data_IF_329858960303
#
_entry.id   IF_329858960303
#
_cell.length_a   1.000
_cell.length_b   1.000
_cell.length_c   1.000
_cell.angle_alpha   90.00
_cell.angle_beta   90.00
_cell.angle_gamma   90.00
#
_symmetry.space_group_name_H-M   'P 1'
#
loop_
_entity.id
_entity.type
_entity.pdbx_description
1 polymer ?
#
# COMPACT_ATOMS: atom_id res chain seq x y z
N UNK A 1 38.84 8.69 67.96
CA UNK A 1 39.23 9.11 66.74
C UNK A 1 38.98 7.66 65.64
N UNK A 2 37.56 7.44 65.12
CA UNK A 2 37.16 7.39 63.57
C UNK A 2 36.23 7.45 63.50
N UNK A 3 35.88 8.48 61.95
CA UNK A 3 34.81 9.29 61.63
C UNK A 3 34.06 8.13 60.75
N UNK A 4 32.43 8.43 61.07
CA UNK A 4 31.51 8.21 60.08
C UNK A 4 31.18 8.52 58.96
N UNK A 5 31.73 8.18 57.82
CA UNK A 5 31.65 8.79 56.50
C UNK A 5 29.85 8.48 56.30
N UNK A 6 29.81 9.70 55.81
CA UNK A 6 28.10 10.30 55.07
C UNK A 6 28.22 10.05 53.92
N UNK A 7 26.98 8.89 53.25
CA UNK A 7 26.81 9.18 51.90
C UNK A 7 26.12 9.84 51.29
N UNK A 8 26.37 10.37 50.50
CA UNK A 8 25.29 11.48 49.65
C UNK A 8 24.69 10.96 48.78
N UNK A 9 23.40 10.60 48.69
CA UNK A 9 22.92 9.75 47.47
C UNK A 9 22.65 10.90 46.70
N UNK A 10 23.28 11.29 45.50
CA UNK A 10 22.77 12.32 44.72
C UNK A 10 21.67 11.81 44.51
N UNK A 11 20.00 12.37 44.39
CA UNK A 11 19.01 12.16 43.43
C UNK A 11 19.24 12.62 42.38
N UNK A 12 19.65 12.23 41.10
CA UNK A 12 19.69 12.54 39.65
C UNK A 12 18.28 12.22 39.53
N UNK A 13 17.32 13.59 39.24
CA UNK A 13 16.08 13.91 38.93
C UNK A 13 16.43 13.65 37.31
N UNK A 14 16.64 12.76 36.56
CA UNK A 14 16.03 12.77 35.31
C UNK A 14 14.58 12.95 34.60
N UNK A 15 14.64 14.87 34.31
CA UNK A 15 13.30 15.12 34.13
C UNK A 15 13.29 14.25 32.44
N UNK A 16 12.81 13.51 32.26
CA UNK A 16 12.12 13.18 30.80
C UNK A 16 11.18 14.29 30.51
N UNK A 17 12.04 15.12 29.68
CA UNK A 17 11.64 16.45 28.60
C UNK A 17 10.89 15.45 27.62
N UNK A 18 9.30 15.39 27.85
CA UNK A 18 8.50 14.96 26.51
C UNK A 18 8.79 16.29 26.28
N UNK A 19 9.40 15.71 25.00
CA UNK A 19 9.44 16.62 23.98
C UNK A 19 8.12 16.72 23.33
N UNK A 20 7.08 17.06 23.88
CA UNK A 20 5.65 17.17 23.25
C UNK A 20 5.57 17.58 21.90
N UNK A 21 6.61 17.18 20.75
CA UNK A 21 5.71 17.37 18.94
C UNK A 21 4.70 17.73 19.01
N UNK A 22 4.07 18.63 19.51
CA UNK A 22 2.58 19.38 18.86
C UNK A 22 3.04 20.53 17.66
N UNK A 23 3.78 19.65 16.58
CA UNK A 23 4.15 20.00 15.08
C UNK A 23 2.64 20.59 14.39
N UNK A 24 2.91 21.70 14.12
CA UNK A 24 2.07 21.93 12.94
C UNK A 24 2.15 21.38 11.63
N UNK A 25 1.23 21.41 11.01
CA UNK A 25 1.10 20.57 9.63
C UNK A 25 2.12 21.00 8.95
N UNK A 26 2.99 20.07 8.45
CA UNK A 26 4.33 20.33 7.33
C UNK A 26 4.05 20.31 6.07
N UNK A 27 4.39 20.91 4.62
CA UNK A 27 3.99 20.75 3.26
C UNK A 27 5.49 20.19 3.04
N UNK A 28 4.82 19.52 2.34
CA UNK A 28 5.59 18.43 1.32
C UNK A 28 6.04 19.31 -0.33
N UNK A 29 7.06 19.68 -0.33
CA UNK A 29 7.45 20.25 -1.68
C UNK A 29 7.49 19.47 -2.87
N UNK A 30 6.50 19.74 -3.88
CA UNK A 30 6.79 19.48 -5.14
C UNK A 30 8.14 18.57 -5.78
N UNK A 31 8.31 17.86 -6.59
CA UNK A 31 9.54 17.40 -7.07
C UNK A 31 8.80 16.81 -8.84
N UNK A 32 10.26 17.74 -9.24
CA UNK A 32 10.06 17.21 -10.93
C UNK A 32 10.05 15.88 -11.65
N UNK A 33 8.76 15.58 -12.01
CA UNK A 33 8.75 14.30 -12.42
C UNK A 33 9.21 14.02 -13.73
N UNK A 34 8.99 12.79 -15.20
CA UNK A 34 9.74 12.42 -15.89
C UNK A 34 8.34 12.22 -16.63
N UNK A 35 8.01 13.40 -17.31
CA UNK A 35 7.56 13.06 -18.50
C UNK A 35 7.54 11.72 -19.47
N UNK A 36 6.34 11.21 -19.34
CA UNK A 36 5.60 9.87 -20.50
C UNK A 36 4.22 9.99 -20.82
N UNK A 37 4.16 8.65 -22.03
CA UNK A 37 2.98 8.25 -22.66
C UNK A 37 2.10 7.88 -22.27
N UNK A 38 1.25 7.86 -21.76
CA UNK A 38 -0.08 7.39 -20.47
C UNK A 38 -0.18 5.93 -21.64
N UNK A 39 -0.94 6.10 -23.21
CA UNK A 39 -1.32 4.68 -23.46
C UNK A 39 0.33 3.68 -23.60
N UNK A 40 1.31 4.10 -23.41
CA UNK A 40 2.56 3.10 -23.43
C UNK A 40 2.40 3.13 -21.95
N UNK A 41 2.09 3.44 -21.20
CA UNK A 41 2.73 3.12 -19.70
C UNK A 41 1.14 2.21 -19.30
N UNK A 42 -0.05 2.13 -19.75
CA UNK A 42 -0.70 1.33 -19.61
C UNK A 42 -0.71 -0.21 -19.89
N UNK A 43 -0.40 -0.02 -21.35
CA UNK A 43 0.65 -1.10 -22.21
C UNK A 43 1.42 -2.06 -21.43
N UNK A 44 2.52 -1.29 -20.79
CA UNK A 44 3.60 -1.78 -19.96
C UNK A 44 3.17 -2.56 -18.58
N UNK A 45 2.23 -1.83 -18.27
CA UNK A 45 1.75 -2.21 -16.46
C UNK A 45 1.15 -3.65 -16.84
N UNK A 46 0.29 -4.00 -18.15
CA UNK A 46 -0.56 -4.85 -18.72
C UNK A 46 0.04 -6.01 -19.57
N UNK A 47 1.14 -6.02 -20.06
CA UNK A 47 1.75 -6.59 -21.22
C UNK A 47 3.33 -6.70 -20.47
N UNK A 48 3.71 -5.90 -20.09
CA UNK A 48 5.58 -5.11 -19.59
C UNK A 48 6.28 -6.54 -18.52
N UNK A 49 7.62 -6.60 -18.87
CA UNK A 49 8.70 -7.14 -17.94
C UNK A 49 9.09 -7.08 -16.86
N UNK A 50 8.66 -5.68 -16.09
CA UNK A 50 8.94 -5.43 -14.53
C UNK A 50 9.39 -6.30 -13.67
N UNK A 51 8.73 -7.88 -13.94
CA UNK A 51 9.01 -8.82 -13.20
C UNK A 51 9.64 -10.00 -13.76
N UNK A 52 10.66 -10.08 -14.21
CA UNK A 52 10.83 -11.32 -15.34
C UNK A 52 11.32 -12.49 -14.91
N UNK A 53 10.94 -13.08 -13.37
CA UNK A 53 10.67 -14.58 -13.28
C UNK A 53 9.13 -14.70 -12.77
N UNK A 54 9.05 -15.85 -12.67
CA UNK A 54 7.66 -16.17 -12.35
C UNK A 54 7.55 -17.99 -12.56
N UNK A 55 5.91 -18.56 -12.32
CA UNK A 55 5.74 -19.50 -12.18
C UNK A 55 5.33 -20.07 -14.17
N UNK A 56 6.27 -21.02 -14.58
CA UNK A 56 5.87 -21.49 -16.07
C UNK A 56 4.82 -21.43 -16.21
N UNK A 57 4.61 -21.37 -17.88
CA UNK A 57 2.72 -20.78 -17.89
C UNK A 57 1.88 -22.38 -17.75
N UNK A 58 2.54 -23.24 -17.81
CA UNK A 58 1.85 -24.52 -17.59
C UNK A 58 1.23 -25.17 -16.47
N UNK A 59 2.06 -25.03 -15.37
CA UNK A 59 2.00 -25.18 -13.61
C UNK A 59 1.10 -24.03 -13.75
N UNK A 60 1.51 -22.79 -14.27
CA UNK A 60 0.31 -21.23 -13.82
C UNK A 60 -1.18 -22.10 -13.71
N UNK A 61 -1.49 -22.38 -15.18
CA UNK A 61 -2.73 -22.94 -15.52
C UNK A 61 -3.58 -24.11 -14.74
N UNK A 62 -2.33 -25.53 -14.11
CA UNK A 62 -2.65 -26.35 -13.42
C UNK A 62 -2.92 -25.42 -11.91
N UNK A 63 -2.62 -24.45 -11.33
CA UNK A 63 -2.74 -23.72 -9.88
C UNK A 63 -3.90 -22.83 -10.11
N UNK A 64 -4.05 -22.12 -11.04
CA UNK A 64 -5.06 -21.33 -11.27
C UNK A 64 -5.90 -21.90 -11.88
N UNK A 65 -7.08 -22.15 -11.84
CA UNK A 65 -8.17 -22.73 -12.63
C UNK A 65 -9.77 -21.90 -12.87
N UNK A 66 -9.29 -21.25 -12.06
CA UNK A 66 -10.79 -20.34 -11.90
C UNK A 66 -10.07 -18.59 -11.52
N UNK A 67 -11.20 -17.85 -12.76
CA UNK A 67 -10.45 -16.45 -12.90
C UNK A 67 -11.30 -15.31 -14.01
N UNK A 68 -11.95 -14.58 -13.68
CA UNK A 68 -12.43 -13.98 -14.58
C UNK A 68 -11.68 -13.06 -15.71
N UNK A 69 -11.35 -14.04 -16.51
CA UNK A 69 -10.36 -12.99 -17.58
C UNK A 69 -11.26 -11.81 -18.60
N UNK A 70 -12.32 -11.68 -18.79
CA UNK A 70 -12.99 -10.87 -19.00
C UNK A 70 -13.43 -9.70 -17.93
N UNK A 71 -12.57 -9.31 -17.02
CA UNK A 71 -12.23 -8.06 -16.26
C UNK A 71 -11.40 -7.32 -16.71
N UNK A 72 -10.09 -7.90 -17.02
CA UNK A 72 -9.35 -7.29 -18.20
C UNK A 72 -9.08 -7.84 -19.47
N UNK A 73 -9.60 -7.63 -20.53
CA UNK A 73 -9.48 -8.50 -21.88
C UNK A 73 -8.29 -8.28 -22.45
N UNK A 74 -7.74 -8.94 -22.74
CA UNK A 74 -5.99 -8.79 -23.38
C UNK A 74 -6.09 -9.75 -24.67
N UNK A 75 -4.59 -9.62 -25.16
CA UNK A 75 -4.53 -10.65 -26.39
C UNK A 75 -2.95 -11.13 -26.38
N UNK A 76 -2.66 -12.17 -27.24
CA UNK A 76 -1.30 -13.06 -27.39
C UNK A 76 -1.56 -14.07 -26.45
N UNK A 77 -0.32 -13.91 -25.36
CA UNK A 77 0.25 -15.03 -24.65
C UNK A 77 -0.60 -14.44 -22.72
N UNK A 78 -1.05 -13.77 -23.01
CA UNK A 78 -1.66 -12.93 -21.83
C UNK A 78 -3.50 -12.92 -21.80
N UNK A 79 -3.97 -13.20 -23.11
CA UNK A 79 -5.19 -13.27 -23.36
C UNK A 79 -5.96 -14.25 -22.02
N UNK A 80 -5.79 -14.93 -21.44
CA UNK A 80 -6.44 -16.29 -20.26
C UNK A 80 -5.23 -16.24 -19.30
N UNK A 81 -4.42 -14.94 -18.83
CA UNK A 81 -4.25 -14.75 -17.57
C UNK A 81 -4.70 -13.72 -16.63
N UNK A 82 -4.79 -13.96 -15.55
CA UNK A 82 -5.58 -12.84 -14.62
C UNK A 82 -5.22 -11.75 -14.67
N UNK A 83 -5.82 -10.65 -13.97
CA UNK A 83 -5.54 -9.12 -14.46
C UNK A 83 -4.14 -8.98 -13.30
N UNK A 84 -3.93 -9.65 -12.46
CA UNK A 84 -3.03 -9.74 -11.47
C UNK A 84 -1.85 -10.13 -12.06
N UNK A 85 -1.42 -11.13 -13.15
CA UNK A 85 -0.42 -11.63 -13.61
C UNK A 85 -0.07 -11.12 -15.11
N UNK A 86 1.29 -10.76 -15.69
CA UNK A 86 1.29 -11.13 -16.97
C UNK A 86 2.70 -12.01 -17.45
N UNK A 87 1.89 -12.62 -18.59
CA UNK A 87 2.77 -13.83 -18.93
C UNK A 87 4.01 -13.48 -20.13
N UNK A 88 5.20 -13.77 -19.89
CA UNK A 88 6.31 -13.08 -20.50
C UNK A 88 7.48 -14.40 -21.07
N UNK A 89 7.63 -13.92 -22.41
CA UNK A 89 8.55 -14.83 -22.70
C UNK A 89 10.09 -15.30 -22.07
N UNK A 90 10.43 -16.18 -22.26
CA UNK A 90 11.50 -16.44 -21.42
C UNK A 90 12.71 -16.21 -22.86
N UNK A 91 13.91 -16.11 -22.61
CA UNK A 91 14.68 -15.77 -23.13
C UNK A 91 15.40 -17.09 -23.76
N UNK A 92 15.17 -17.96 -23.52
CA UNK A 92 15.64 -19.50 -23.51
C UNK A 92 14.59 -20.78 -24.60
N UNK A 93 13.44 -19.53 -24.52
CA UNK A 93 12.23 -19.80 -25.19
C UNK A 93 11.37 -20.68 -24.00
N UNK A 94 9.98 -20.83 -23.88
CA UNK A 94 8.51 -20.67 -23.12
C UNK A 94 7.96 -19.67 -22.30
N UNK A 95 7.00 -19.85 -21.58
CA UNK A 95 6.15 -18.62 -21.08
C UNK A 95 6.50 -19.12 -19.48
N UNK A 96 6.82 -17.46 -19.01
CA UNK A 96 6.57 -17.62 -16.99
C UNK A 96 5.01 -16.54 -17.30
N UNK A 97 4.86 -16.93 -15.68
CA UNK A 97 3.62 -16.29 -15.57
C UNK A 97 4.44 -14.99 -13.91
N UNK A 98 4.21 -14.06 -14.12
CA UNK A 98 4.80 -12.94 -12.79
C UNK A 98 3.95 -12.18 -12.56
N UNK A 99 3.33 -11.81 -10.86
CA UNK A 99 2.95 -10.69 -10.70
C UNK A 99 3.26 -9.73 -10.98
N UNK A 100 1.89 -8.82 -11.11
CA UNK A 100 1.85 -7.38 -11.38
C UNK A 100 1.63 -6.57 -10.31
N UNK A 101 1.48 -5.19 -10.68
CA UNK A 101 0.91 -4.55 -10.01
C UNK A 101 -0.26 -4.22 -9.50
N UNK A 102 -1.19 -5.07 -10.18
CA UNK A 102 -2.75 -5.00 -10.19
C UNK A 102 -3.35 -5.79 -9.01
N UNK A 103 -2.55 -6.89 -8.67
CA UNK A 103 -2.32 -7.74 -7.43
C UNK A 103 -3.25 -6.38 -6.22
N UNK A 104 -2.38 -5.46 -6.03
CA UNK A 104 -2.56 -4.43 -5.36
C UNK A 104 -3.32 -3.64 -5.36
N UNK A 105 -2.94 -3.26 -6.58
CA UNK A 105 -3.77 -1.65 -7.60
C UNK A 105 -4.73 -1.54 -7.88
N UNK A 106 -6.16 -2.77 -8.36
CA UNK A 106 -6.54 -3.01 -8.80
C UNK A 106 -8.04 -3.94 -7.84
N UNK A 107 -9.03 -3.82 -7.78
CA UNK A 107 -10.11 -4.86 -7.89
C UNK A 107 -11.20 -5.14 -8.47
N UNK A 108 -12.03 -6.21 -8.61
CA UNK A 108 -12.91 -6.16 -8.74
C UNK A 108 -14.08 -5.36 -8.22
N UNK A 109 -15.15 -4.46 -8.88
CA UNK A 109 -16.14 -3.69 -8.04
C UNK A 109 -17.58 -3.55 -8.89
N UNK A 110 -18.54 -4.35 -8.60
CA UNK A 110 -19.54 -4.26 -9.50
C UNK A 110 -19.73 -5.11 -10.71
N UNK A 111 -18.92 -5.87 -10.84
CA UNK A 111 -18.58 -6.93 -11.96
C UNK A 111 -17.53 -6.53 -12.47
N UNK A 112 -16.82 -4.87 -12.81
CA UNK A 112 -15.75 -4.79 -13.52
C UNK A 112 -14.41 -4.27 -12.72
N UNK A 113 -13.39 -4.38 -13.39
CA UNK A 113 -12.18 -4.06 -12.70
C UNK A 113 -12.15 -2.49 -12.49
N UNK A 114 -11.67 -2.07 -11.68
CA UNK A 114 -11.36 -0.85 -11.43
C UNK A 114 -9.85 -0.84 -11.11
N UNK A 115 -9.05 -0.26 -12.19
CA UNK A 115 -7.86 0.42 -11.97
C UNK A 115 -7.29 0.90 -11.07
N UNK A 116 -6.67 1.19 -10.22
CA UNK A 116 -5.99 2.51 -9.03
C UNK A 116 -6.99 1.90 -8.02
N UNK A 117 -8.25 0.82 -7.61
CA UNK A 117 -8.69 0.93 -6.59
C UNK A 117 -7.86 -0.35 -5.53
N UNK A 118 -7.29 0.62 -4.67
CA UNK A 118 -6.65 -0.53 -3.67
C UNK A 118 -7.69 -1.51 -3.06
N UNK A 119 -6.83 -3.33 -3.53
CA UNK A 119 -7.65 -4.38 -3.10
C UNK A 119 -7.31 -4.64 -1.94
N UNK A 120 -9.24 -4.29 -1.26
CA UNK A 120 -8.77 -4.76 0.25
C UNK A 120 -9.45 -6.40 0.26
N UNK A 121 -9.80 -7.69 -0.98
CA UNK A 121 -9.77 -8.62 -0.22
C UNK A 121 -8.60 -9.40 -0.87
N UNK A 122 -7.50 -8.95 -0.80
CA UNK A 122 -6.19 -9.69 -0.63
C UNK A 122 -5.95 -10.26 0.75
N UNK A 123 -4.91 -11.59 0.58
CA UNK A 123 -5.20 -11.90 1.44
C UNK A 123 -3.56 -12.65 2.38
N UNK A 124 -2.68 -12.16 3.14
CA UNK A 124 -1.74 -12.70 2.96
C UNK A 124 -1.62 -13.37 4.57
N UNK A 125 -2.78 -13.61 4.95
CA UNK A 125 -2.79 -14.91 5.98
C UNK A 125 -2.20 -16.28 6.21
N UNK A 126 -1.72 -16.84 7.25
CA UNK A 126 -1.16 -18.27 7.24
C UNK A 126 -1.61 -19.36 5.83
N UNK A 127 -1.23 -19.60 5.29
CA UNK A 127 -1.39 -20.29 3.90
C UNK A 127 -1.78 -19.65 3.17
N UNK A 128 -2.38 -18.88 2.86
CA UNK A 128 -2.98 -18.05 1.76
C UNK A 128 -2.16 -17.20 0.88
N UNK A 129 -1.21 -16.55 1.14
CA UNK A 129 -0.32 -15.90 0.51
C UNK A 129 0.83 -17.17 -0.18
N UNK A 130 2.09 -16.55 -0.18
CA UNK A 130 3.10 -17.99 -0.74
C UNK A 130 3.59 -18.50 0.05
N UNK A 131 3.70 -19.64 -0.66
CA UNK A 131 4.31 -20.85 0.74
C UNK A 131 5.44 -21.60 0.18
N UNK A 132 6.65 -21.33 1.25
CA UNK A 132 7.46 -22.29 0.94
C UNK A 132 7.76 -23.55 0.70
N UNK A 133 6.51 -24.35 1.40
CA UNK A 133 6.54 -25.54 1.07
C UNK A 133 6.37 -26.24 -0.47
N UNK A 134 5.49 -25.26 -0.70
CA UNK A 134 5.03 -25.61 -2.13
C UNK A 134 6.01 -24.96 -3.25
N UNK A 135 6.47 -23.27 -3.11
CA UNK A 135 7.65 -23.42 -3.61
C UNK A 135 9.23 -24.72 -3.95
N UNK A 136 8.95 -24.60 -2.82
CA UNK A 136 9.84 -25.68 -2.84
C UNK A 136 9.91 -27.09 -3.45
N UNK A 137 8.47 -27.67 -3.17
CA UNK A 137 8.40 -29.10 -3.86
C UNK A 137 8.35 -28.60 -5.53
N UNK A 138 7.99 -26.98 -5.90
CA UNK A 138 7.73 -26.90 -7.07
C UNK A 138 9.56 -27.07 -7.91
N UNK A 139 10.17 -26.38 -7.15
CA UNK A 139 11.50 -26.09 -7.36
C UNK A 139 11.67 -27.50 -7.80
N UNK A 140 11.92 -28.37 -6.96
CA UNK A 140 12.22 -29.83 -6.97
C UNK A 140 11.85 -30.82 -7.93
N UNK A 141 10.50 -30.76 -8.27
CA UNK A 141 9.79 -30.57 -9.86
C UNK A 141 10.32 -30.15 -10.54
N UNK A 142 10.56 -28.64 -10.85
CA UNK A 142 11.05 -28.38 -12.12
C UNK A 142 13.00 -28.74 -12.42
N UNK A 143 13.58 -28.95 -11.60
CA UNK A 143 14.92 -29.05 -11.44
C UNK A 143 15.18 -30.46 -11.82
N UNK A 144 14.04 -31.33 -11.99
CA UNK A 144 14.53 -32.81 -12.14
C UNK A 144 14.07 -33.27 -13.29
N UNK A 145 12.59 -32.46 -13.73
CA UNK A 145 11.53 -32.78 -15.03
C UNK A 145 11.60 -31.66 -16.18
N UNK A 146 12.17 -30.78 -15.83
CA UNK A 146 12.19 -29.17 -16.75
C UNK A 146 12.92 -28.50 -16.81
N UNK A 147 14.59 -28.79 -16.49
CA UNK A 147 15.09 -27.80 -16.30
C UNK A 147 15.70 -26.16 -17.16
N UNK A 148 14.83 -26.04 -18.50
CA UNK A 148 14.74 -25.05 -18.87
C UNK A 148 13.67 -23.81 -18.18
N UNK A 149 12.50 -24.54 -17.61
CA UNK A 149 11.83 -23.96 -17.17
C UNK A 149 12.48 -23.60 -15.97
N UNK A 150 12.79 -24.11 -15.10
CA UNK A 150 13.50 -23.96 -13.74
C UNK A 150 14.55 -22.82 -14.22
N UNK A 151 15.65 -22.73 -14.67
CA UNK A 151 15.94 -21.58 -14.88
C UNK A 151 15.32 -20.48 -15.29
N UNK A 152 14.07 -19.84 -15.56
CA UNK A 152 13.09 -19.04 -15.81
C UNK A 152 12.59 -18.86 -14.78
N UNK A 153 12.07 -19.85 -13.89
CA UNK A 153 11.60 -19.71 -12.46
C UNK A 153 12.79 -19.41 -11.45
N UNK A 154 13.59 -19.90 -11.44
CA UNK A 154 14.75 -19.91 -10.31
C UNK A 154 14.86 -18.47 -9.43
N UNK A 155 14.94 -17.46 -9.55
CA UNK A 155 15.29 -16.17 -9.21
C UNK A 155 13.91 -16.46 -8.81
N UNK A 156 12.72 -16.34 -8.87
CA UNK A 156 11.17 -16.26 -8.52
C UNK A 156 11.06 -17.01 -7.24
N UNK A 157 11.49 -18.10 -7.42
CA UNK A 157 11.66 -19.60 -6.66
C UNK A 157 12.24 -19.08 -5.67
N UNK A 158 13.69 -18.81 -5.61
CA UNK A 158 14.07 -18.66 -4.51
C UNK A 158 13.93 -17.38 -3.72
N UNK A 159 13.24 -16.16 -4.27
CA UNK A 159 12.99 -15.01 -3.26
C UNK A 159 12.09 -15.09 -2.78
N UNK A 160 11.03 -16.16 -3.80
CA UNK A 160 9.83 -16.30 -2.79
C UNK A 160 9.65 -17.14 -1.37
N UNK A 161 10.51 -17.81 -1.44
CA UNK A 161 10.99 -19.19 -0.77
C UNK A 161 11.65 -18.41 0.57
N UNK A 162 12.15 -17.27 0.36
CA UNK A 162 13.22 -16.67 1.35
C UNK A 162 12.17 -15.93 2.05
N UNK A 163 11.18 -15.29 1.68
CA UNK A 163 10.14 -14.22 1.95
C UNK A 163 8.93 -14.60 2.37
N UNK A 164 8.60 -15.86 2.23
CA UNK A 164 7.11 -16.11 2.62
C UNK A 164 7.00 -16.61 3.68
N UNK A 165 8.13 -16.58 5.05
CA UNK A 165 7.89 -17.15 6.18
C UNK A 165 7.46 -16.01 7.16
N UNK A 166 8.25 -14.68 6.45
CA UNK A 166 8.15 -13.46 7.00
C UNK A 166 6.53 -12.66 6.51
N UNK A 167 6.49 -12.79 4.74
CA UNK A 167 5.17 -12.05 4.76
C UNK A 167 3.77 -13.01 5.12
N UNK A 168 3.65 -12.52 6.41
CA UNK A 168 2.24 -12.74 6.66
C UNK A 168 2.08 -11.40 8.28
N UNK A 169 0.10 -11.74 7.08
CA UNK A 169 -0.48 -11.21 7.88
C UNK A 169 -1.83 -11.44 8.97
N UNK A 170 -1.64 -11.29 10.07
CA UNK A 170 -2.62 -11.26 11.14
C UNK A 170 -4.31 -11.43 10.79
N UNK A 171 -4.45 -10.69 9.91
CA UNK A 171 -6.06 -10.08 9.00
C UNK A 171 -6.08 -10.27 7.72
N UNK A 172 -7.08 -10.73 7.27
CA UNK A 172 -6.87 -10.38 5.48
C UNK A 172 -7.69 -9.41 5.03
N UNK A 173 -7.21 -8.92 4.05
CA UNK A 173 -7.67 -7.50 3.55
C UNK A 173 -6.79 -6.24 3.85
N UNK A 174 -5.43 -6.64 4.15
CA UNK A 174 -4.80 -5.36 4.65
C UNK A 174 -3.34 -5.85 3.82
N UNK A 175 -2.49 -5.18 3.13
CA UNK A 175 -1.70 -5.20 2.78
C UNK A 175 -0.02 -5.32 2.99
N UNK A 176 0.70 -6.03 2.83
CA UNK A 176 2.17 -5.96 3.33
C UNK A 176 3.17 -5.03 2.58
N UNK A 177 2.89 -4.60 1.58
CA UNK A 177 3.93 -3.98 -0.11
C UNK A 177 5.29 -3.29 1.33
N UNK A 178 4.94 -2.93 1.78
CA UNK A 178 6.05 -1.94 2.83
C UNK A 178 6.75 -3.20 3.39
N UNK A 179 6.56 -3.90 3.91
CA UNK A 179 7.00 -5.11 4.65
C UNK A 179 7.55 -6.23 3.30
N UNK A 180 6.60 -5.84 2.74
CA UNK A 180 7.48 -6.50 1.52
C UNK A 180 8.97 -6.50 0.71
N UNK A 181 8.59 -5.13 1.03
CA UNK A 181 9.99 -4.23 0.31
C UNK A 181 11.16 -4.51 1.52
N UNK A 182 10.85 -3.87 2.95
CA UNK A 182 11.86 -4.51 3.62
C UNK A 182 12.43 -5.81 3.74
N UNK A 183 12.25 -6.90 3.50
CA UNK A 183 12.15 -7.78 3.20
C UNK A 183 13.14 -8.05 1.80
N UNK A 184 12.53 -7.80 0.70
CA UNK A 184 13.80 -7.78 -0.32
C UNK A 184 15.06 -7.00 -0.46
N UNK A 185 14.59 -6.25 0.54
CA UNK A 185 16.16 -5.37 0.20
C UNK A 185 16.99 -5.39 1.55
N UNK A 186 16.70 -6.55 2.59
CA UNK A 186 17.41 -7.66 3.59
C UNK A 186 18.38 -8.24 2.71
N UNK A 187 17.98 -8.79 1.79
CA UNK A 187 18.51 -9.66 1.05
C UNK A 187 19.32 -8.88 -0.81
N UNK A 188 18.86 -7.64 -0.92
CA UNK A 188 19.94 -7.05 -1.83
C UNK A 188 20.72 -5.91 -2.07
N UNK A 189 22.01 -6.31 -2.31
CA UNK A 189 23.08 -5.27 -2.09
C UNK A 189 22.13 -3.94 -2.59
N UNK A 190 22.31 -2.57 -1.91
CA UNK A 190 21.93 -1.48 -2.02
C UNK A 190 22.94 -0.69 -3.78
N UNK A 191 23.84 -0.77 -4.24
CA UNK A 191 24.39 -0.63 -5.32
C UNK A 191 23.92 -1.33 -6.86
N UNK A 192 23.88 -2.93 -6.61
CA UNK A 192 24.22 -3.51 -7.21
C UNK A 192 22.80 -4.40 -7.69
N UNK A 193 21.49 -3.96 -6.42
CA UNK A 193 20.81 -4.89 -6.31
C UNK A 193 20.88 -6.69 -6.59
N UNK A 194 21.96 -7.20 -6.55
CA UNK A 194 22.37 -8.43 -6.55
C UNK A 194 22.03 -9.25 -5.32
N UNK A 195 21.14 -10.11 -5.59
CA UNK A 195 20.64 -11.07 -4.42
C UNK A 195 21.65 -11.28 -3.27
N UNK A 196 21.32 -11.94 -2.13
CA UNK A 196 22.45 -12.24 -1.32
C UNK A 196 21.23 -13.56 -0.30
N UNK A 197 21.63 -15.01 -0.49
CA UNK A 197 20.83 -15.38 0.17
C UNK A 197 20.96 -15.63 1.88
N UNK A 198 22.17 -15.28 2.45
CA UNK A 198 22.31 -14.44 3.82
C UNK A 198 21.55 -12.89 3.61
N UNK A 199 20.09 -12.90 4.99
CA UNK A 199 20.16 -11.33 4.98
C UNK A 199 21.56 -10.37 5.55
N UNK A 200 21.25 -9.36 4.53
CA UNK A 200 22.29 -7.83 5.50
C UNK A 200 21.75 -6.85 6.17
N UNK A 201 20.24 -6.66 6.18
CA UNK A 201 19.89 -6.48 7.23
C UNK A 201 19.20 -7.42 8.15
N UNK A 202 19.19 -6.70 9.53
CA UNK A 202 18.54 -7.46 10.87
C UNK A 202 16.87 -7.44 10.59
N UNK A 203 16.26 -8.32 10.65
CA UNK A 203 15.31 -9.34 10.29
C UNK A 203 14.46 -8.77 11.65
N UNK A 204 14.46 -7.40 11.91
CA UNK A 204 13.45 -6.40 13.55
C UNK A 204 12.35 -5.83 12.49
N UNK A 205 12.38 -5.82 11.70
CA UNK A 205 11.12 -4.48 11.04
C UNK A 205 10.09 -5.02 11.66
N UNK A 206 8.88 -4.22 12.03
CA UNK A 206 7.79 -4.85 12.31
C UNK A 206 6.68 -4.74 10.92
N UNK A 207 6.10 -6.11 11.03
CA UNK A 207 4.87 -6.50 9.88
C UNK A 207 4.11 -5.31 10.10
N UNK A 208 3.55 -4.21 9.91
CA UNK A 208 2.77 -3.07 9.95
C UNK A 208 1.24 -3.27 8.44
N UNK A 209 0.23 -3.68 8.75
CA UNK A 209 -0.57 -3.65 7.75
C UNK A 209 -1.00 -2.24 7.39
N UNK A 210 -0.95 -2.37 6.19
CA UNK A 210 -1.11 -0.75 5.20
C UNK A 210 -2.22 -1.11 4.19
N UNK A 211 -3.46 -0.30 3.93
CA UNK A 211 -4.13 -0.02 3.01
C UNK A 211 -3.55 0.07 1.46
N UNK A 212 -3.65 0.11 0.54
CA UNK A 212 -3.10 0.31 -1.19
C UNK A 212 -4.05 1.48 -1.36
N UNK A 213 -3.43 2.83 -1.25
CA UNK A 213 -4.10 4.33 -1.87
C UNK A 213 -4.33 4.08 -3.07
N UNK A 214 -5.28 4.60 -3.19
CA UNK A 214 -6.05 4.91 -4.75
C UNK A 214 -5.01 5.62 -5.62
N UNK A 215 -4.67 4.97 -7.10
CA UNK A 215 -3.75 5.50 -8.12
C UNK A 215 -3.91 6.70 -8.59
N UNK A 216 -5.55 7.18 -8.74
CA UNK A 216 -6.04 8.24 -9.55
C UNK A 216 -5.82 9.65 -8.35
N UNK A 217 -5.44 9.27 -7.36
CA UNK A 217 -5.06 10.61 -5.94
C UNK A 217 -3.86 10.85 -6.21
N UNK A 218 -2.70 9.84 -6.98
CA UNK A 218 -1.23 10.26 -7.30
C UNK A 218 -1.07 12.11 -8.53
N UNK A 219 -1.98 12.30 -8.83
CA UNK A 219 -1.31 13.67 -9.79
C UNK A 219 -1.75 14.66 -8.66
N UNK A 220 -2.33 14.53 -7.70
CA UNK A 220 -2.25 15.68 -6.94
C UNK A 220 -0.87 15.88 -5.68
N UNK A 221 -0.18 14.35 -5.49
CA UNK A 221 0.39 14.26 -4.44
C UNK A 221 1.67 14.61 -4.82
N UNK A 222 2.46 15.30 -4.03
CA UNK A 222 3.56 15.55 -3.86
C UNK A 222 4.70 14.30 -3.12
N UNK A 223 4.00 13.62 -2.64
CA UNK A 223 4.53 12.18 -2.29
C UNK A 223 3.96 10.94 -2.59
N UNK A 224 4.67 9.99 -2.31
CA UNK A 224 3.97 8.65 -2.12
C UNK A 224 3.56 7.80 -1.00
N UNK A 225 2.87 7.18 -0.81
CA UNK A 225 3.03 6.57 0.55
C UNK A 225 1.74 6.84 1.51
N UNK A 226 1.15 6.97 2.68
CA UNK A 226 0.72 7.56 3.69
C UNK A 226 1.41 7.90 4.86
N UNK A 227 2.58 7.81 4.91
CA UNK A 227 3.20 8.25 5.74
C UNK A 227 4.16 9.23 4.79
N UNK A 228 3.81 9.31 3.65
CA UNK A 228 4.38 10.71 2.77
C UNK A 228 5.89 10.29 2.63
N UNK A 229 6.79 9.30 3.11
CA UNK A 229 8.08 9.07 2.88
C UNK A 229 8.72 9.80 1.78
N UNK A 230 8.13 8.88 0.62
CA UNK A 230 8.77 8.85 -0.74
C UNK A 230 8.68 10.12 -1.80
N UNK A 231 10.08 10.32 -1.28
CA UNK A 231 10.08 11.72 -2.25
C UNK A 231 11.32 11.94 -3.47
N UNK A 232 10.82 12.57 -4.21
CA UNK A 232 11.65 12.77 -5.66
C UNK A 232 11.04 11.99 -6.49
N UNK A 233 11.44 11.30 -7.65
CA UNK A 233 11.20 10.83 -8.69
C UNK A 233 10.23 9.47 -8.08
N UNK A 234 8.74 9.67 -8.51
CA UNK A 234 7.81 8.79 -8.64
C UNK A 234 7.93 7.61 -8.98
N UNK A 235 8.48 7.39 -10.73
CA UNK A 235 8.86 6.47 -11.19
C UNK A 235 9.75 5.47 -10.49
N UNK A 236 10.92 5.79 -9.81
CA UNK A 236 11.87 4.90 -8.54
C UNK A 236 11.27 3.90 -8.07
N UNK A 237 10.26 5.17 -7.23
CA UNK A 237 9.08 3.83 -6.22
C UNK A 237 8.16 3.16 -6.88
N UNK A 238 7.46 3.25 -8.40
CA UNK A 238 6.80 2.18 -9.03
C UNK A 238 7.91 0.91 -9.65
N UNK A 239 8.68 1.03 -9.48
CA UNK A 239 9.68 -0.29 -10.26
C UNK A 239 10.42 -1.00 -8.50
N UNK A 240 9.47 -0.62 -7.47
CA UNK A 240 9.94 -1.31 -6.24
C UNK A 240 10.11 -2.81 -6.85
N UNK A 241 8.56 -2.93 -7.16
CA UNK A 241 8.31 -4.44 -7.33
C UNK A 241 9.40 -4.94 -8.22
N UNK A 242 10.23 -4.80 -8.52
CA UNK A 242 11.20 -5.03 -9.99
C UNK A 242 12.66 -6.19 -8.90
N UNK A 243 12.05 -5.27 -7.83
CA UNK A 243 13.18 -5.94 -6.64
C UNK A 243 12.85 -7.66 -6.41
N UNK A 244 11.79 -8.05 -6.52
CA UNK A 244 11.39 -9.26 -6.31
C UNK A 244 12.37 -10.38 -7.50
N UNK A 245 12.95 -9.74 -8.69
CA UNK A 245 13.21 -10.86 -9.52
C UNK A 245 14.42 -10.21 -10.38
N UNK A 246 14.88 -9.07 -9.72
CA UNK A 246 16.22 -8.45 -10.79
C UNK A 246 17.08 -9.29 -10.53
N UNK A 247 18.03 -9.44 -11.68
CA UNK A 247 19.35 -9.89 -11.91
C UNK A 247 20.39 -8.68 -10.65
N UNK A 248 20.12 -7.64 -11.41
CA UNK A 248 20.76 -6.54 -10.53
C UNK A 248 20.68 -5.25 -11.48
N UNK A 249 21.09 -4.01 -10.96
CA UNK A 249 20.70 -2.85 -11.99
C UNK A 249 20.78 -2.47 -12.99
N UNK A 250 21.44 -3.09 -13.60
CA UNK A 250 21.46 -2.95 -15.56
C UNK A 250 19.99 -3.30 -15.87
N UNK A 251 19.03 -4.40 -15.24
CA UNK A 251 17.53 -5.08 -15.52
C UNK A 251 16.60 -4.04 -15.44
N UNK A 252 17.46 -3.13 -13.75
CA UNK A 252 16.50 -2.41 -13.16
C UNK A 252 16.24 -0.82 -13.76
N UNK A 253 17.53 -0.74 -15.03
CA UNK A 253 17.55 0.67 -15.77
C UNK A 253 16.64 0.56 -16.75
N UNK A 254 16.55 -0.85 -17.50
CA UNK A 254 15.65 -0.80 -18.49
C UNK A 254 13.69 -0.55 -18.02
N UNK A 255 13.61 -1.72 -16.96
CA UNK A 255 12.52 -1.06 -16.10
C UNK A 255 12.21 0.51 -15.84
N UNK A 256 13.28 0.94 -15.32
CA UNK A 256 13.26 2.71 -15.19
C UNK A 256 12.68 3.54 -16.02
N UNK A 257 13.49 2.93 -17.33
CA UNK A 257 13.25 3.56 -19.11
C UNK A 257 11.29 3.46 -19.09
N UNK A 258 10.48 2.79 -18.86
CA UNK A 258 9.83 2.87 -18.69
C UNK A 258 8.38 3.16 -17.34
N UNK A 259 9.19 3.58 -16.86
CA UNK A 259 8.27 4.41 -15.14
C UNK A 259 7.74 5.34 -15.75
N UNK A 260 8.29 6.11 -16.64
CA UNK A 260 7.81 7.78 -16.85
C UNK A 260 6.26 7.68 -17.22
N UNK A 261 6.12 6.75 -18.30
CA UNK A 261 5.06 6.46 -19.13
C UNK A 261 4.04 5.59 -18.31
N UNK A 262 4.72 4.83 -17.47
CA UNK A 262 3.90 4.08 -16.06
C UNK A 262 2.74 5.18 -15.57
N UNK A 263 4.05 6.48 -15.19
CA UNK A 263 3.80 7.29 -14.25
C UNK A 263 2.46 8.19 -14.55
N UNK A 264 2.93 8.63 -16.25
CA UNK A 264 1.59 9.45 -17.40
C UNK A 264 0.25 8.72 -17.07
N UNK A 265 0.47 7.07 -17.15
CA UNK A 265 -1.44 6.45 -17.22
C UNK A 265 -1.71 6.72 -15.94
N UNK A 266 -0.97 6.75 -14.75
CA UNK A 266 -1.27 6.53 -12.93
C UNK A 266 -1.97 8.10 -13.06
N UNK A 267 -1.04 9.11 -13.71
CA UNK A 267 -1.85 10.80 -14.07
C UNK A 267 -3.19 10.94 -14.19
N UNK A 268 -3.44 9.81 -15.55
CA UNK A 268 -4.53 9.86 -16.32
C UNK A 268 -5.71 9.36 -15.91
N UNK A 269 -5.59 8.76 -14.56
CA UNK A 269 -6.75 8.09 -14.02
C UNK A 269 -7.43 8.74 -13.47
N UNK A 270 -9.01 8.77 -13.40
CA UNK A 270 -9.80 9.28 -13.08
C UNK A 270 -10.51 8.25 -11.49
N UNK A 271 -11.02 9.43 -10.16
CA UNK A 271 -11.61 8.70 -9.68
C UNK A 271 -13.29 7.97 -10.34
N UNK A 272 -13.59 6.86 -10.17
CA UNK A 272 -15.36 6.50 -10.42
C UNK A 272 -16.02 7.48 -9.79
N UNK A 273 -17.47 7.83 -10.62
CA UNK A 273 -18.03 8.88 -9.86
C UNK A 273 -18.97 8.06 -9.52
N UNK A 274 -19.61 8.49 -8.56
CA UNK A 274 -20.63 7.74 -7.81
C UNK A 274 -22.02 7.52 -8.54
N UNK A 275 -22.47 5.97 -8.50
CA UNK A 275 -23.40 5.85 -9.33
C UNK A 275 -24.89 6.46 -8.91
N UNK A 276 -25.31 6.29 -7.75
CA UNK A 276 -26.48 6.68 -7.32
C UNK A 276 -27.06 7.81 -7.61
N UNK A 277 -28.18 8.45 -7.48
CA UNK A 277 -28.84 9.68 -6.47
C UNK A 277 -27.72 10.21 -5.82
N UNK A 278 -27.68 11.59 -5.55
CA UNK A 278 -26.92 12.67 -4.58
C UNK A 278 -28.05 13.66 -4.65
N UNK A 279 -28.71 13.72 -3.45
CA UNK A 279 -29.22 14.28 -2.58
C UNK A 279 -28.58 15.52 -2.53
N UNK A 280 -28.77 16.46 -3.96
CA UNK A 280 -27.51 17.91 -3.95
C UNK A 280 -28.42 18.91 -3.00
N UNK A 281 -29.26 19.34 -2.33
CA UNK A 281 -29.35 20.24 -1.12
C UNK A 281 -28.59 19.40 -0.42
N UNK A 282 -29.05 18.60 0.40
CA UNK A 282 -27.91 17.89 1.49
C UNK A 282 -26.38 18.15 1.49
N UNK A 283 -25.54 17.98 0.10
CA UNK A 283 -24.15 17.84 -0.74
C UNK A 283 -24.03 18.75 -0.22
N UNK A 284 -24.89 20.17 -0.59
CA UNK A 284 -24.24 21.49 -0.81
C UNK A 284 -24.36 21.85 0.73
N UNK A 285 -25.29 21.72 1.48
CA UNK A 285 -24.79 22.14 3.16
C UNK A 285 -23.91 21.31 3.31
N UNK A 286 -23.35 19.82 3.42
CA UNK A 286 -22.19 19.09 3.39
C UNK A 286 -21.02 19.99 2.97
N UNK A 287 -21.05 20.53 1.71
CA UNK A 287 -19.48 20.82 1.43
C UNK A 287 -19.43 22.41 2.27
N UNK A 288 -20.44 23.07 2.83
CA UNK A 288 -19.99 23.88 3.22
C UNK A 288 -19.36 23.45 4.78
N UNK A 289 -19.76 23.02 5.53
CA UNK A 289 -19.47 22.39 6.77
C UNK A 289 -18.25 21.70 6.21
N UNK A 290 -17.75 20.62 5.25
CA UNK A 290 -16.14 20.20 4.86
C UNK A 290 -15.49 20.90 4.68
N UNK A 291 -15.76 22.39 3.96
CA UNK A 291 -14.89 23.46 3.60
C UNK A 291 -14.44 24.31 5.03
N UNK A 292 -15.41 24.13 6.15
CA UNK A 292 -15.35 24.80 7.54
C UNK A 292 -14.15 24.01 8.64
N UNK A 293 -14.30 22.30 7.95
CA UNK A 293 -13.92 21.42 9.41
C UNK A 293 -12.96 20.59 8.68
N UNK A 294 -12.55 20.09 7.35
CA UNK A 294 -11.85 19.37 6.90
C UNK A 294 -10.92 20.05 4.95
N UNK A 295 -11.50 21.15 5.16
CA UNK A 295 -10.51 21.45 3.54
C UNK A 295 -8.68 21.87 4.37
N UNK A 296 -8.72 22.65 5.12
CA UNK A 296 -7.51 22.46 5.50
C UNK A 296 -6.15 21.95 5.38
N UNK A 297 -6.90 20.33 5.52
CA UNK A 297 -6.23 19.26 5.63
C UNK A 297 -6.17 18.67 4.36
N UNK A 298 -7.45 18.42 3.94
CA UNK A 298 -7.79 17.61 2.54
C UNK A 298 -8.00 18.24 1.57
N UNK A 299 -7.62 19.75 1.30
CA UNK A 299 -8.10 20.52 0.22
C UNK A 299 -9.45 21.13 0.10
N UNK A 300 -9.57 21.73 -1.26
CA UNK A 300 -10.35 22.28 -1.77
C UNK A 300 -11.39 21.05 -2.98
N UNK A 301 -12.53 21.51 -3.63
CA UNK A 301 -12.81 20.26 -4.68
C UNK A 301 -13.65 21.35 -5.81
N UNK A 302 -13.63 21.02 -6.78
CA UNK A 302 -14.09 21.51 -8.43
C UNK A 302 -12.96 21.69 -9.12
N UNK A 303 -13.70 22.84 -9.92
CA UNK A 303 -12.71 23.66 -11.38
C UNK A 303 -11.22 23.90 -10.90
N UNK A 304 -11.29 24.74 -9.52
CA UNK A 304 -10.35 25.67 -8.85
C UNK A 304 -9.75 25.14 -7.20
N UNK A 305 -10.07 23.80 -7.77
CA UNK A 305 -9.66 22.71 -6.18
C UNK A 305 -8.21 22.99 -5.99
N UNK A 306 -7.81 22.87 -4.81
CA UNK A 306 -6.21 23.12 -4.27
C UNK A 306 -5.96 21.90 -3.04
N UNK A 307 -4.88 21.05 -3.34
CA UNK A 307 -4.66 19.85 -2.70
C UNK A 307 -3.44 20.75 -1.98
N UNK A 308 -3.35 20.58 -0.95
CA UNK A 308 -2.58 21.21 0.20
C UNK A 308 -1.18 20.28 0.60
N UNK A 309 -0.94 19.38 0.22
CA UNK A 309 0.28 18.48 0.18
C UNK A 309 0.45 18.43 1.62
N UNK A 310 -0.06 18.06 2.65
CA UNK A 310 0.48 18.29 4.16
C UNK A 310 0.76 17.36 4.38
N UNK A 311 1.99 16.81 5.50
CA UNK A 311 2.43 16.01 6.45
C UNK A 311 1.35 16.34 7.92
N UNK A 312 0.48 15.81 8.64
CA UNK A 312 -0.48 15.98 9.64
C UNK A 312 0.66 15.40 11.01
N UNK A 313 1.07 15.52 12.03
CA UNK A 313 2.04 15.38 12.74
C UNK A 313 1.09 14.11 13.68
N UNK A 314 1.86 13.36 14.11
CA UNK A 314 0.82 11.99 15.15
C UNK A 314 0.15 12.57 15.92
N UNK A 315 0.59 13.49 16.79
CA UNK A 315 -0.08 14.08 17.82
C UNK A 315 -0.76 14.55 17.46
N UNK A 316 -1.69 15.22 16.01
CA UNK A 316 -2.22 15.97 15.83
C UNK A 316 -3.54 14.79 15.66
N UNK A 317 -3.04 13.77 14.59
CA UNK A 317 -4.01 12.61 13.71
C UNK A 317 -4.33 11.75 14.47
N UNK A 318 -3.24 11.38 15.29
CA UNK A 318 -3.96 10.37 16.63
C UNK A 318 -4.54 8.93 16.58
N UNK A 319 -4.02 8.45 14.77
CA UNK A 319 -4.02 7.51 13.91
C UNK A 319 -3.04 6.60 14.54
N UNK A 320 -3.17 5.08 14.41
CA UNK A 320 -2.18 3.94 14.49
C UNK A 320 -0.82 4.33 14.13
N UNK A 321 0.26 4.63 15.45
CA UNK A 321 1.42 5.21 14.95
C UNK A 321 2.66 4.42 14.78
N UNK A 322 2.29 2.71 14.16
CA UNK A 322 3.52 1.84 14.12
C UNK A 322 4.16 1.62 12.51
N UNK A 323 3.35 2.27 11.68
CA UNK A 323 3.93 2.50 10.25
C UNK A 323 5.00 3.42 10.49
N UNK A 324 4.80 4.32 10.91
CA UNK A 324 5.27 5.88 10.79
C UNK A 324 6.44 5.62 11.68
N UNK A 325 6.48 4.99 12.89
CA UNK A 325 7.38 4.93 14.27
C UNK A 325 8.70 3.99 14.08
N UNK A 326 7.56 2.50 13.19
CA UNK A 326 8.73 1.29 12.65
C UNK A 326 9.92 1.84 11.70
N UNK A 327 9.80 3.18 11.01
CA UNK A 327 10.73 4.30 10.29
C UNK A 327 11.61 5.02 10.59
N UNK A 328 11.39 5.16 11.83
CA UNK A 328 12.25 5.45 12.75
C UNK A 328 13.01 4.88 13.77
N UNK A 329 12.52 3.75 14.19
CA UNK A 329 12.97 2.59 15.19
C UNK A 329 14.05 1.77 14.09
N UNK A 330 13.30 1.69 12.97
CA UNK A 330 14.25 0.80 12.24
C UNK A 330 14.73 1.22 10.68
N UNK A 331 15.92 1.70 11.41
CA UNK A 331 16.48 2.85 10.14
C UNK A 331 17.42 2.71 9.25
N UNK A 332 17.62 1.29 8.96
CA UNK A 332 18.18 0.22 8.25
C UNK A 332 17.32 0.52 6.38
N UNK A 333 16.07 0.17 6.58
CA UNK A 333 16.06 0.27 5.54
C UNK A 333 15.67 1.56 4.44
N UNK A 334 15.44 2.77 5.52
CA UNK A 334 15.81 4.12 4.84
C UNK A 334 17.33 4.23 4.36
N UNK A 335 18.00 4.01 5.16
CA UNK A 335 19.41 4.01 5.28
C UNK A 335 19.85 3.28 3.81
N UNK A 336 19.64 1.80 3.69
CA UNK A 336 19.68 1.22 2.42
C UNK A 336 19.16 2.10 1.45
N UNK A 337 18.22 2.20 1.34
CA UNK A 337 17.18 2.95 0.18
C UNK A 337 17.81 4.23 -0.07
N UNK A 338 18.13 5.04 1.14
CA UNK A 338 19.11 6.22 0.20
C UNK A 338 20.83 6.28 0.08
N UNK A 339 20.70 5.29 0.02
CA UNK A 339 22.41 4.50 -0.66
C UNK A 339 22.51 4.24 -1.77
N UNK A 340 21.32 3.74 -1.80
CA UNK A 340 20.76 2.09 -3.13
C UNK A 340 21.17 3.38 -4.72
N UNK A 341 21.13 2.49 -5.86
CA UNK A 341 20.95 2.95 -6.51
C UNK A 341 19.64 3.90 -7.43
N UNK A 342 18.77 3.70 -6.14
CA UNK A 342 16.93 5.10 -6.59
C UNK A 342 17.93 6.52 -5.94
N UNK A 343 19.21 6.31 -5.66
CA UNK A 343 19.36 7.58 -5.15
C UNK A 343 20.23 8.02 -6.05
N UNK A 344 20.83 7.82 -7.16
CA UNK A 344 21.68 8.01 -8.32
C UNK A 344 21.07 8.72 -9.43
N UNK A 345 21.52 9.07 -10.49
CA UNK A 345 20.94 9.86 -11.25
C UNK A 345 20.61 11.45 -11.29
N UNK A 346 20.37 11.61 -12.50
CA UNK A 346 19.38 12.93 -12.19
C UNK A 346 18.03 12.79 -12.30
N UNK A 347 17.54 11.44 -11.71
CA UNK A 347 16.28 11.61 -11.13
C UNK A 347 16.11 10.96 -9.75
N UNK A 348 17.07 11.26 -8.51
CA UNK A 348 16.90 10.22 -7.41
C UNK A 348 15.34 10.18 -6.81
N UNK A 349 14.70 9.56 -6.06
CA UNK A 349 14.30 8.87 -5.23
C UNK A 349 14.86 8.95 -3.84
N UNK A 350 13.90 9.76 -2.94
CA UNK A 350 14.24 10.03 -0.96
C UNK A 350 13.53 9.22 -0.48
N UNK A 351 13.78 8.39 0.69
CA UNK A 351 12.93 8.28 1.40
C UNK A 351 13.51 9.13 2.74
N UNK A 352 12.32 10.12 3.18
CA UNK A 352 12.29 11.06 4.20
C UNK A 352 11.61 10.58 5.31
N UNK A 353 11.36 9.90 6.27
CA UNK A 353 10.44 9.60 6.94
C UNK A 353 9.96 10.93 7.80
N UNK A 354 8.58 10.98 8.42
CA UNK A 354 7.85 11.71 9.25
C UNK A 354 7.17 11.26 10.07
N UNK A 355 6.94 11.70 11.34
CA UNK A 355 6.26 11.02 12.53
C UNK A 355 4.76 11.88 12.19
N UNK A 356 4.03 10.96 11.46
CA UNK A 356 2.90 11.22 11.15
C UNK A 356 2.49 10.80 9.90
N UNK A 357 1.41 11.16 9.21
CA UNK A 357 0.41 10.58 8.08
C UNK A 357 0.15 12.01 6.54
N UNK A 358 0.10 11.31 5.62
CA UNK A 358 -0.19 12.83 4.97
C UNK A 358 -2.14 12.58 4.83
N UNK A 359 -2.70 13.55 5.01
CA UNK A 359 -3.70 14.12 4.34
C UNK A 359 -4.41 14.04 2.99
N UNK A 360 -4.72 12.86 2.81
CA UNK A 360 -4.74 12.26 1.43
C UNK A 360 -6.36 12.98 0.53
N UNK A 361 -6.17 13.83 -0.67
CA UNK A 361 -7.31 13.68 -1.34
C UNK A 361 -8.20 12.57 -1.37
N UNK A 362 -9.41 12.99 -1.17
CA UNK A 362 -10.70 12.52 -1.27
C UNK A 362 -11.10 11.95 -2.42
N UNK A 363 -10.98 12.42 -3.77
CA UNK A 363 -11.61 12.13 -5.02
C UNK A 363 -12.20 10.32 -4.99
N UNK A 364 -13.28 10.25 -5.43
CA UNK A 364 -13.68 8.49 -4.97
C UNK A 364 -13.47 8.16 -3.78
N UNK A 365 -13.44 8.64 -2.64
CA UNK A 365 -14.02 8.56 -1.24
C UNK A 365 -14.63 7.48 -1.14
N UNK A 366 -16.04 7.04 -1.96
CA UNK A 366 -16.87 6.54 -1.97
C UNK A 366 -17.19 5.04 -2.00
N UNK A 367 -15.58 4.75 -2.80
CA UNK A 367 -15.46 3.08 -3.25
C UNK A 367 -14.07 3.07 -2.50
N UNK A 368 -13.70 3.66 -1.75
CA UNK A 368 -12.12 3.25 -1.23
C UNK A 368 -12.33 2.68 0.28
N UNK A 369 -13.25 2.21 0.78
CA UNK A 369 -13.47 1.88 2.14
C UNK A 369 -12.37 -0.16 2.17
N UNK A 370 -11.79 -0.49 2.85
CA UNK A 370 -12.27 0.06 4.44
C UNK A 370 -11.35 1.36 4.67
N UNK A 371 -11.22 2.25 5.65
CA UNK A 371 -10.91 3.37 5.74
C UNK A 371 -9.78 4.10 6.77
N UNK A 372 -8.77 5.06 7.12
CA UNK A 372 -7.50 4.92 7.25
C UNK A 372 -6.27 3.96 6.90
N UNK A 373 -5.12 4.64 7.13
CA UNK A 373 -4.01 4.04 6.05
C UNK A 373 -3.94 2.58 6.62
N UNK A 374 -4.63 1.42 7.29
CA UNK A 374 -4.62 0.34 7.62
C UNK A 374 -5.98 -0.26 7.44
N UNK A 375 -6.92 0.57 6.96
CA UNK A 375 -7.90 -0.33 6.63
C UNK A 375 -8.67 -0.53 8.08
N UNK A 376 -8.78 -0.27 9.01
CA UNK A 376 -9.22 -0.17 10.19
C UNK A 376 -10.72 -0.19 10.48
N UNK A 377 -10.99 0.86 9.86
CA UNK A 377 -12.47 1.83 9.61
C UNK A 377 -13.49 1.08 8.30
N UNK A 378 -14.62 0.50 8.98
CA UNK A 378 -15.06 -0.31 7.34
C UNK A 378 -15.82 0.76 6.93
N UNK A 379 -16.55 2.14 7.34
CA UNK A 379 -17.98 3.04 6.49
C UNK A 379 -16.90 4.43 7.13
N UNK A 380 -17.62 5.01 6.09
CA UNK A 380 -17.56 6.91 6.41
C UNK A 380 -18.56 7.10 7.51
N UNK A 381 -19.43 6.43 7.53
CA UNK A 381 -20.23 6.83 9.18
C UNK A 381 -19.51 6.89 10.39
N UNK A 382 -19.31 5.40 10.51
CA UNK A 382 -17.84 4.86 11.43
C UNK A 382 -16.61 6.03 11.52
N UNK A 383 -16.25 6.40 10.49
CA UNK A 383 -14.68 7.06 9.77
C UNK A 383 -14.92 8.65 10.79
N UNK A 384 -16.19 9.25 10.43
CA UNK A 384 -16.74 10.62 10.77
C UNK A 384 -17.69 10.47 12.17
N UNK A 385 -17.93 8.96 12.90
CA UNK A 385 -18.21 9.39 13.98
C UNK A 385 -17.56 8.17 14.98
N UNK A 386 -16.21 8.32 15.74
CA UNK A 386 -15.20 7.48 16.63
C UNK A 386 -15.79 6.53 17.33
N UNK A 387 -17.09 6.86 18.29
CA UNK A 387 -17.65 5.69 19.21
C UNK A 387 -18.77 5.16 18.17
N UNK A 388 -18.52 4.75 17.07
CA UNK A 388 -19.45 3.63 16.35
C UNK A 388 -18.28 2.79 15.76
N UNK A 389 -16.98 3.17 16.13
CA UNK A 389 -16.39 1.89 15.31
C UNK A 389 -15.75 0.85 16.14
N UNK A 390 -16.08 -0.06 15.12
CA UNK A 390 -15.99 -1.81 15.95
C UNK A 390 -14.70 -1.99 16.11
N UNK A 391 -14.57 -2.38 17.38
CA UNK A 391 -13.11 -3.24 18.01
C UNK A 391 -12.97 -4.44 17.52
N UNK A 392 -13.63 -5.04 16.84
CA UNK A 392 -13.85 -6.12 16.18
C UNK A 392 -14.92 -6.15 14.79
N UNK A 393 -14.33 -6.35 14.05
CA UNK A 393 -15.57 -6.85 12.74
C UNK A 393 -15.17 -7.87 11.58
N UNK A 394 -16.12 -8.32 10.86
CA UNK A 394 -16.08 -8.81 9.63
C UNK A 394 -16.47 -8.68 8.77
N UNK A 395 -16.28 -9.30 7.21
CA UNK A 395 -17.42 -8.86 6.34
C UNK A 395 -17.21 -10.47 5.36
N UNK A 396 -18.29 -10.52 4.30
CA UNK A 396 -18.19 -11.57 3.54
C UNK A 396 -17.29 -11.52 2.59
N UNK A 397 -15.98 -11.86 2.71
CA UNK A 397 -14.66 -11.80 1.52
C UNK A 397 -15.10 -12.69 -0.13
N UNK A 398 -16.12 -13.50 -0.16
CA UNK A 398 -16.60 -14.45 -0.61
C UNK A 398 -17.49 -13.79 -2.06
N UNK A 399 -18.73 -13.12 -1.13
CA UNK A 399 -19.84 -12.51 -1.65
C UNK A 399 -19.92 -10.77 -1.24
N UNK A 400 -18.78 -10.22 -1.39
CA UNK A 400 -18.46 -8.94 -0.65
C UNK A 400 -20.01 -8.23 -1.05
N UNK A 401 -20.28 -6.84 -0.03
CA UNK A 401 -21.44 -6.52 0.04
C UNK A 401 -20.81 -4.89 0.46
N UNK A 402 -21.71 -3.96 -0.21
CA UNK A 402 -21.07 -2.37 -0.25
C UNK A 402 -22.20 -1.41 -0.07
N UNK A 403 -21.87 -0.81 1.38
CA UNK A 403 -23.25 -0.14 1.57
C UNK A 403 -23.35 1.29 0.44
N UNK A 404 -23.92 2.11 0.23
CA UNK A 404 -23.92 3.16 -1.31
C UNK A 404 -24.61 4.32 -0.13
N UNK A 405 -25.69 4.14 0.57
CA UNK A 405 -25.79 5.58 1.52
C UNK A 405 -24.93 5.83 2.76
N UNK A 406 -23.82 4.84 3.08
CA UNK A 406 -23.18 5.26 4.00
C UNK A 406 -21.91 4.23 3.54
N UNK A 407 -21.17 5.31 2.52
CA UNK A 407 -20.12 4.38 1.68
C UNK A 407 -19.28 3.56 2.44
N UNK A 408 -19.51 2.54 2.10
CA UNK A 408 -18.65 1.66 3.15
C UNK A 408 -18.82 -0.08 3.03
N UNK A 409 -17.62 -0.63 3.71
CA UNK A 409 -18.27 -2.62 3.75
C UNK A 409 -19.48 -2.77 3.89
N UNK A 410 -20.23 -3.73 4.30
CA UNK A 410 -21.28 -4.29 5.14
C UNK A 410 -20.71 -5.04 5.79
N UNK A 411 -20.59 -4.84 7.18
CA UNK A 411 -19.82 -5.79 8.00
C UNK A 411 -20.83 -6.06 9.13
N UNK A 412 -20.47 -6.78 9.77
CA UNK A 412 -20.95 -7.33 11.56
C UNK A 412 -19.83 -7.20 12.34
N UNK A 413 -20.32 -6.26 13.62
CA UNK A 413 -19.27 -6.26 14.91
C UNK A 413 -19.37 -7.24 15.49
N UNK A 414 -18.17 -7.94 15.73
CA UNK A 414 -17.98 -9.27 16.43
C UNK A 414 -17.63 -8.36 17.80
N UNK A 415 -18.21 -9.57 18.75
CA UNK A 415 -17.88 -9.38 20.13
C UNK A 415 -16.32 -9.64 20.70
N UNK A 416 -15.56 -10.58 20.13
CA UNK A 416 -14.24 -10.75 20.35
C UNK A 416 -13.42 -10.88 19.08
N UNK A 417 -12.14 -10.88 19.04
CA UNK A 417 -11.03 -11.46 18.40
C UNK A 417 -11.56 -13.01 17.71
N UNK A 418 -10.63 -13.28 16.33
CA UNK A 418 -11.26 -15.12 16.36
C UNK A 418 -10.59 -14.78 14.72
N UNK A 419 -10.99 -15.68 13.77
CA UNK A 419 -10.38 -15.67 12.54
C UNK A 419 -9.69 -15.02 12.12
N UNK A 420 -8.81 -15.16 11.00
CA UNK A 420 -8.20 -14.19 10.48
C UNK A 420 -8.71 -13.37 9.44
N UNK A 421 -10.33 -13.89 9.14
CA UNK A 421 -10.88 -12.76 8.54
C UNK A 421 -12.30 -11.93 9.41
N UNK A 422 -11.73 -12.00 11.02
CA UNK A 422 -12.34 -10.77 11.61
C UNK A 422 -11.03 -9.81 11.88
N UNK A 423 -11.38 -8.64 11.31
CA UNK A 423 -10.52 -7.74 11.92
C UNK A 423 -10.45 -7.21 13.00
N UNK A 424 -8.95 -7.38 13.86
CA UNK A 424 -8.70 -6.93 15.37
C UNK A 424 -8.04 -5.62 15.10
N UNK A 425 -8.53 -4.80 16.33
CA UNK A 425 -7.57 -3.44 16.26
C UNK A 425 -6.98 -3.58 17.94
N UNK A 426 -6.97 -4.68 18.35
CA UNK A 426 -6.06 -4.61 19.41
C UNK A 426 -4.67 -5.19 19.21
N UNK A 427 -4.46 -5.63 17.45
CA UNK A 427 -3.33 -5.70 17.19
C UNK A 427 -2.30 -4.93 16.92
N UNK A 428 -1.39 -5.05 16.89
CA UNK A 428 0.01 -3.97 16.89
C UNK A 428 -0.23 -3.69 15.29
N UNK A 429 -0.18 -2.37 15.13
CA UNK A 429 -0.41 -1.69 13.72
C UNK A 429 -1.85 -1.34 12.92
N UNK A 430 -2.88 -2.20 14.06
CA UNK A 430 -4.13 -2.55 13.04
C UNK A 430 -5.02 -1.37 14.05
N UNK A 431 -4.73 -0.55 14.61
CA UNK A 431 -5.54 0.27 15.67
C UNK A 431 -6.19 1.14 15.10
N UNK A 432 -7.86 1.14 15.38
CA UNK A 432 -8.73 2.03 14.43
C UNK A 432 -9.10 3.66 15.17
N UNK A 433 -8.29 4.48 16.13
CA UNK A 433 -8.15 5.25 16.95
C UNK A 433 -7.72 6.51 15.94
N UNK A 434 -7.89 7.36 16.37
CA UNK A 434 -7.08 8.99 15.95
C UNK A 434 -7.99 9.31 14.57
N UNK A 435 -8.16 10.66 14.19
CA UNK A 435 -8.78 11.15 13.47
C UNK A 435 -10.46 11.09 13.72
N UNK A 436 -10.17 12.05 15.46
CA UNK A 436 -11.62 12.09 15.74
C UNK A 436 -12.44 13.73 15.18
N UNK A 437 -11.41 14.50 14.37
CA UNK A 437 -12.09 15.81 13.77
C UNK A 437 -13.88 15.82 13.84
N UNK A 438 -14.63 14.71 13.05
CA UNK A 438 -15.56 14.16 12.56
C UNK A 438 -16.55 14.11 14.08
N UNK A 439 -15.83 14.09 15.13
CA UNK A 439 -16.82 13.71 16.62
C UNK A 439 -17.60 14.82 17.10
N UNK A 440 -16.77 16.31 16.67
CA UNK A 440 -17.22 17.17 17.03
C UNK A 440 -19.05 17.59 15.94
N UNK A 441 -18.89 16.81 15.20
CA UNK A 441 -20.26 17.29 14.06
C UNK A 441 -21.68 16.39 14.78
N UNK A 442 -22.71 17.54 14.51
CA UNK A 442 -24.15 16.69 14.87
C UNK A 442 -23.93 15.67 13.60
N UNK A 443 -25.23 14.58 14.11
CA UNK A 443 -25.59 13.33 13.17
C UNK A 443 -26.07 13.91 11.93
N UNK A 444 -26.67 14.83 11.72
CA UNK A 444 -27.53 15.60 10.79
C UNK A 444 -25.96 16.20 9.65
N UNK A 445 -24.86 17.00 10.68
CA UNK A 445 -23.90 17.62 9.97
C UNK A 445 -22.74 16.39 9.35
N UNK A 446 -22.70 15.47 9.81
CA UNK A 446 -22.04 14.17 9.72
C UNK A 446 -22.66 13.54 8.26
N UNK A 447 -24.02 12.96 8.17
CA UNK A 447 -25.04 12.97 6.88
C UNK A 447 -24.87 13.57 6.06
N UNK A 448 -24.71 15.02 6.23
CA UNK A 448 -24.42 16.20 5.09
C UNK A 448 -23.34 16.06 4.77
N UNK A 449 -22.33 15.95 4.93
CA UNK A 449 -20.60 15.16 5.19
C UNK A 449 -20.61 14.44 4.36
N UNK A 450 -21.21 13.41 4.54
CA UNK A 450 -21.28 12.03 3.89
C UNK A 450 -21.65 12.31 2.24
N UNK A 451 -22.82 13.00 2.43
CA UNK A 451 -23.66 13.34 0.68
C UNK A 451 -22.73 13.99 0.26
N UNK A 452 -22.03 14.65 0.50
CA UNK A 452 -20.98 15.88 -0.03
C UNK A 452 -20.21 15.01 -0.43
N UNK A 453 -19.33 14.23 0.08
CA UNK A 453 -18.23 13.17 0.15
C UNK A 453 -18.48 11.81 -1.21
N UNK A 454 -19.74 12.07 -1.61
CA UNK A 454 -20.46 11.01 -2.88
C UNK A 454 -20.08 11.81 -4.28
N UNK A 455 -20.03 13.44 -3.64
CA UNK A 455 -19.53 13.95 -5.26
C UNK A 455 -18.32 13.93 -5.49
N UNK A 456 -17.24 13.88 -5.00
CA UNK A 456 -16.06 13.55 -4.91
C UNK A 456 -15.68 12.72 -5.43
#
# INVERSE_FOLDING_TARGET
MKKTLILFTTLALMAFGYIGFTGDPVRIPASRQRLGNPKKGFEYLVYGDYVRSGIPLNLFRMGFTKYDSSLLPRTGINANIPYEFNALPTAKGGVIVAPNCLQCHAMPFDGKLVIGLGNANIDFTPGRGINAASMSMMERMLKNNFPQDYEAAKTFLNVSRTIAPDLVADVRGVNLADHLAALLVAHRDPQTFRWSDTPMLAKNHAVVPTDTPPWWLLKKKNAMFYNGFGRGDFGRFLMASNLLTTGDTLESRDVDAHMPDLLAYLYSLEAPKYPNAIDKPLAAKGKQVFEKSCASCHGTYGPNGKYPNLLIPGATIQTDSLLYSSNYSTPQFVNWFNRSWFRTGDHPAVLAPFNGYVAPPLDGIWITAPYLHNGSVPSLDALLNSSTRPRYWSRDFKKPQYNYGSPGWVYKAETAAGKTTIYNTDLPGYSNRGHYFGDALSNDQRKAVIEYLKTL
#
